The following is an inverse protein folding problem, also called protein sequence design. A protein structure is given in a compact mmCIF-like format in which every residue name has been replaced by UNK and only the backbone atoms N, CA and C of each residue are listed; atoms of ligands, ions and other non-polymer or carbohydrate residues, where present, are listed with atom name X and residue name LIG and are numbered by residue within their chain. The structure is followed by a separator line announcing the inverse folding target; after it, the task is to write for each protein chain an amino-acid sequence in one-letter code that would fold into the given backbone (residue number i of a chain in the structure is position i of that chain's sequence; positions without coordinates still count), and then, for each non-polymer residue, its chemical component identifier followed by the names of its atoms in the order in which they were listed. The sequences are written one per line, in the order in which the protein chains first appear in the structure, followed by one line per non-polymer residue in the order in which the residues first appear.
data_IF_004747417922
#
_entry.id   IF_004747417922
#
_cell.length_a   1.000
_cell.length_b   1.000
_cell.length_c   1.000
_cell.angle_alpha   90.00
_cell.angle_beta   90.00
_cell.angle_gamma   90.00
#
_symmetry.space_group_name_H-M   'P 1'
#
loop_
_entity.id
_entity.type
_entity.pdbx_description
1 polymer ?
#
# COMPACT_ATOMS: atom_id res chain seq x y z
N UNK A 1 -18.03 -23.25 4.96
CA UNK A 1 -17.07 -21.48 4.88
C UNK A 1 -16.96 -21.63 3.50
N UNK A 2 -17.23 -20.32 3.19
CA UNK A 2 -17.58 -19.66 1.75
C UNK A 2 -15.92 -19.98 1.18
N UNK A 3 -15.97 -19.89 -0.30
CA UNK A 3 -14.53 -20.15 -0.77
C UNK A 3 -14.07 -18.77 -1.11
N UNK A 4 -13.13 -18.04 -0.41
CA UNK A 4 -11.96 -16.48 -0.67
C UNK A 4 -11.57 -16.50 -2.32
N UNK A 5 -12.40 -16.30 -3.30
CA UNK A 5 -12.39 -16.27 -4.34
C UNK A 5 -10.84 -15.39 -5.01
N UNK A 6 -10.32 -13.95 -4.10
CA UNK A 6 -9.02 -13.40 -4.21
C UNK A 6 -7.74 -14.22 -4.19
N UNK A 7 -8.17 -15.77 -3.38
CA UNK A 7 -6.98 -16.58 -3.24
C UNK A 7 -6.84 -16.82 -4.49
N UNK A 8 -6.98 -17.18 -5.52
CA UNK A 8 -6.68 -17.52 -6.65
C UNK A 8 -6.86 -16.18 -7.96
N UNK A 9 -6.81 -15.15 -7.21
CA UNK A 9 -5.93 -13.80 -8.29
C UNK A 9 -4.57 -14.10 -8.63
N UNK A 10 -3.90 -13.93 -9.70
CA UNK A 10 -2.57 -14.19 -9.70
C UNK A 10 -2.38 -12.04 -9.43
N UNK A 11 -1.61 -11.93 -8.26
CA UNK A 11 -1.16 -11.13 -7.15
C UNK A 11 -0.22 -10.86 -7.65
N UNK A 12 0.39 -9.90 -8.82
CA UNK A 12 1.32 -8.70 -8.89
C UNK A 12 0.88 -7.20 -8.74
N UNK A 13 1.80 -6.70 -8.72
CA UNK A 13 1.60 -5.10 -8.57
C UNK A 13 0.03 -4.59 -8.96
N UNK A 14 -0.03 -4.65 -10.57
CA UNK A 14 -1.34 -4.35 -10.99
C UNK A 14 -2.53 -5.03 -10.82
N UNK A 15 -2.53 -6.14 -10.58
CA UNK A 15 -3.70 -7.29 -9.80
C UNK A 15 -3.88 -6.36 -8.47
N UNK A 16 -3.34 -5.97 -7.84
CA UNK A 16 -3.28 -5.66 -6.21
C UNK A 16 -3.95 -4.18 -6.37
N UNK A 17 -3.06 -3.15 -7.30
CA UNK A 17 -3.38 -2.04 -7.15
C UNK A 17 -4.97 -1.82 -8.00
N UNK A 18 -5.84 -3.00 -9.17
CA UNK A 18 -6.50 -3.14 -9.44
C UNK A 18 -7.70 -3.34 -8.45
N UNK A 19 -7.80 -4.21 -7.81
CA UNK A 19 -8.17 -4.52 -6.41
C UNK A 19 -8.58 -3.51 -5.44
N UNK A 20 -7.55 -2.63 -4.71
CA UNK A 20 -7.69 -1.58 -4.33
C UNK A 20 -8.19 -0.60 -5.16
N UNK A 21 -8.48 -0.38 -6.07
CA UNK A 21 -9.08 0.87 -6.76
C UNK A 21 -10.64 0.42 -6.77
N UNK A 22 -11.18 -0.86 -7.18
CA UNK A 22 -12.42 -1.35 -6.55
C UNK A 22 -12.97 -1.69 -5.46
N UNK A 23 -12.13 -2.01 -4.65
CA UNK A 23 -12.82 -1.32 -2.99
C UNK A 23 -13.43 -0.20 -2.61
N UNK A 24 -12.42 0.75 -3.16
CA UNK A 24 -12.72 2.40 -3.13
C UNK A 24 -13.76 2.36 -3.76
N UNK A 25 -14.82 1.94 -4.41
CA UNK A 25 -16.37 1.85 -5.05
C UNK A 25 -17.17 2.14 -3.66
N UNK A 26 -16.53 1.03 -2.40
CA UNK A 26 -17.35 1.09 -1.07
C UNK A 26 -16.44 2.45 -0.36
N UNK A 27 -17.49 3.21 0.15
CA UNK A 27 -17.01 4.16 0.50
C UNK A 27 -16.29 4.30 2.36
N UNK A 28 -16.95 2.83 2.72
CA UNK A 28 -16.27 2.81 4.26
C UNK A 28 -14.54 2.03 3.91
N UNK A 29 -14.38 1.66 3.08
CA UNK A 29 -12.85 1.33 2.08
C UNK A 29 -12.26 2.24 1.72
N UNK A 30 -12.94 2.98 1.09
CA UNK A 30 -12.31 4.32 0.50
C UNK A 30 -12.05 5.37 1.41
N UNK A 31 -12.69 5.69 2.65
CA UNK A 31 -11.89 6.46 3.89
C UNK A 31 -10.82 5.77 4.40
N UNK A 32 -11.08 4.20 4.76
CA UNK A 32 -9.69 4.04 5.53
C UNK A 32 -7.90 3.90 3.93
N UNK A 33 -8.46 3.95 2.72
CA UNK A 33 -7.44 4.15 2.16
C UNK A 33 -6.95 5.18 1.86
N UNK A 34 -7.94 6.41 1.66
CA UNK A 34 -7.87 8.13 1.47
C UNK A 34 -6.62 8.53 2.80
N UNK A 35 -7.27 8.02 4.20
CA UNK A 35 -6.57 8.16 5.38
C UNK A 35 -5.60 8.35 5.73
N UNK A 36 -5.10 6.67 5.09
CA UNK A 36 -3.95 5.96 5.02
C UNK A 36 -3.09 6.50 3.76
N UNK A 37 -3.48 6.95 2.68
CA UNK A 37 -2.77 7.17 1.95
C UNK A 37 -2.39 9.09 2.17
N UNK A 38 -3.38 9.91 2.87
CA UNK A 38 -2.93 11.28 3.13
C UNK A 38 -2.41 11.62 4.65
N UNK A 39 -2.02 10.47 5.35
CA UNK A 39 -2.10 10.22 6.83
C UNK A 39 -2.76 11.45 7.60
N UNK A 40 -4.39 10.98 7.46
CA UNK A 40 -5.40 11.45 7.86
C UNK A 40 -6.38 13.11 7.45
N UNK A 41 -5.25 13.69 6.37
CA UNK A 41 -5.23 15.19 6.60
C UNK A 41 -7.17 14.92 5.35
N UNK A 42 -7.01 13.80 4.52
CA UNK A 42 -8.18 13.90 4.02
C UNK A 42 -9.13 12.37 4.14
N UNK A 43 -10.50 12.61 3.59
CA UNK A 43 -10.99 11.02 4.03
C UNK A 43 -12.10 10.76 2.63
N UNK A 44 -12.97 9.83 2.62
CA UNK A 44 -13.59 9.71 1.30
C UNK A 44 -14.96 10.87 1.35
N UNK A 45 -15.22 11.54 1.93
CA UNK A 45 -15.75 13.03 1.80
C UNK A 45 -15.25 13.60 0.62
N UNK A 46 -14.27 14.33 0.90
CA UNK A 46 -13.15 14.94 0.20
C UNK A 46 -12.61 14.54 -1.44
N UNK A 47 -12.84 13.18 -1.38
CA UNK A 47 -12.34 12.23 -2.51
C UNK A 47 -13.13 11.45 -2.97
N UNK A 48 -13.77 11.46 -4.06
CA UNK A 48 -15.17 10.39 -4.65
C UNK A 48 -14.51 9.58 -5.10
N UNK A 49 -14.89 8.15 -6.01
CA UNK A 49 -14.40 7.31 -6.72
C UNK A 49 -13.60 7.44 -7.99
N UNK A 50 -14.30 8.60 -8.57
CA UNK A 50 -13.93 8.67 -10.19
C UNK A 50 -12.75 9.94 -9.85
N UNK A 51 -12.83 10.47 -8.93
CA UNK A 51 -11.62 10.63 -8.91
C UNK A 51 -9.88 9.78 -8.24
N UNK A 52 -9.89 8.37 -8.36
CA UNK A 52 -9.48 7.33 -8.00
C UNK A 52 -9.39 6.67 -9.90
N UNK A 53 -8.03 6.55 -9.81
CA UNK A 53 -7.83 5.87 -11.38
C UNK A 53 -6.37 5.07 -10.95
N UNK A 54 -6.40 4.00 -11.82
CA UNK A 54 -5.12 3.45 -11.82
C UNK A 54 -4.72 3.28 -13.53
N UNK A 55 -3.27 3.35 -13.74
CA UNK A 55 -2.88 3.35 -15.17
C UNK A 55 -2.70 4.93 -15.92
N UNK A 56 -2.57 5.80 -14.40
CA UNK A 56 -2.58 7.01 -15.12
C UNK A 56 -1.40 7.61 -15.75
N UNK A 57 -1.58 8.27 -16.81
CA UNK A 57 -0.17 8.34 -18.22
C UNK A 57 0.53 9.60 -17.60
N UNK A 58 1.76 9.82 -17.03
CA UNK A 58 2.54 10.73 -16.65
C UNK A 58 3.62 10.89 -17.85
N UNK A 59 4.12 11.89 -17.84
CA UNK A 59 5.49 12.47 -18.92
C UNK A 59 6.40 11.70 -18.16
N UNK A 60 6.61 11.14 -16.98
CA UNK A 60 7.83 10.37 -16.19
C UNK A 60 7.46 8.91 -15.73
N UNK A 61 5.84 8.42 -16.34
CA UNK A 61 5.72 7.31 -16.20
C UNK A 61 4.56 6.72 -15.83
N UNK A 62 4.12 6.11 -15.28
CA UNK A 62 2.74 5.59 -14.56
C UNK A 62 3.14 4.96 -13.09
N UNK A 63 1.98 6.25 -11.96
CA UNK A 63 2.13 5.17 -10.45
C UNK A 63 1.39 4.03 -10.69
N UNK A 64 0.96 3.60 -9.76
CA UNK A 64 0.44 2.13 -9.86
C UNK A 64 -1.54 3.13 -9.13
N UNK A 65 -1.58 3.59 -8.45
CA UNK A 65 -2.59 4.01 -8.08
C UNK A 65 -2.78 5.73 -7.90
N UNK A 66 -3.42 6.44 -8.82
CA UNK A 66 -3.33 7.51 -8.37
C UNK A 66 -4.76 8.27 -8.08
N UNK A 67 -5.15 9.37 -7.09
CA UNK A 67 -6.33 10.44 -6.39
C UNK A 67 -5.45 11.56 -6.86
N UNK A 68 -6.64 12.28 -7.39
CA UNK A 68 -6.85 13.79 -8.06
C UNK A 68 -7.41 14.52 -8.08
N UNK A 69 -8.09 15.59 -7.39
CA UNK A 69 -8.84 16.77 -7.34
C UNK A 69 -8.23 18.22 -7.49
N UNK A 70 -8.82 19.08 -7.47
CA UNK A 70 -8.50 20.50 -7.04
C UNK A 70 -7.76 20.39 -5.58
N UNK A 71 -7.99 19.78 -4.64
CA UNK A 71 -7.18 20.30 -3.48
C UNK A 71 -6.16 19.01 -3.39
N UNK A 72 -6.28 17.67 -3.25
CA UNK A 72 -4.93 16.74 -3.22
C UNK A 72 -4.92 15.63 -4.74
N UNK A 73 -3.23 15.55 -4.43
CA UNK A 73 -2.99 14.60 -5.62
C UNK A 73 -1.96 14.00 -5.08
N UNK A 74 -2.33 12.58 -5.16
CA UNK A 74 -1.67 11.29 -4.68
C UNK A 74 -1.10 10.26 -5.37
N UNK A 75 0.27 10.22 -5.60
CA UNK A 75 0.71 9.20 -6.48
C UNK A 75 0.99 8.02 -5.43
N UNK A 76 0.64 6.52 -5.31
CA UNK A 76 0.99 6.03 -4.57
C UNK A 76 1.36 4.61 -6.09
N UNK A 77 2.84 4.00 -5.37
CA UNK A 77 3.52 3.05 -5.53
C UNK A 77 3.25 1.56 -4.77
N UNK A 78 3.13 0.72 -5.47
CA UNK A 78 2.76 -0.47 -4.49
C UNK A 78 3.92 -1.68 -4.71
N UNK A 79 4.20 -2.09 -3.82
CA UNK A 79 4.96 -3.69 -3.99
C UNK A 79 4.67 -4.19 -3.21
N UNK A 80 4.37 -5.41 -4.02
CA UNK A 80 3.72 -6.83 -2.97
C UNK A 80 4.25 -7.90 -2.87
N UNK A 81 5.70 -7.92 -3.17
CA UNK A 81 6.85 -8.93 -2.55
C UNK A 81 7.88 -8.38 -1.80
N UNK A 82 8.09 -8.87 -1.15
CA UNK A 82 9.50 -8.50 -0.59
C UNK A 82 10.83 -8.58 -2.02
N UNK A 83 10.71 -8.80 -2.60
CA UNK A 83 11.86 -9.22 -3.84
C UNK A 83 11.83 -7.97 -5.25
N UNK A 84 10.29 -7.60 -4.79
CA UNK A 84 10.15 -6.82 -6.44
C UNK A 84 11.34 -5.81 -6.20
N UNK A 85 11.94 -5.60 -7.44
CA UNK A 85 12.47 -4.54 -8.03
C UNK A 85 12.17 -3.24 -7.64
N UNK A 86 12.68 -2.05 -7.15
CA UNK A 86 12.44 -0.56 -7.78
C UNK A 86 13.40 -0.76 -9.02
N UNK A 87 12.15 -0.03 -9.79
CA UNK A 87 12.86 -0.16 -11.25
C UNK A 87 13.89 1.24 -11.03
N UNK A 88 14.59 1.62 -12.17
CA UNK A 88 15.89 2.51 -12.14
C UNK A 88 14.88 4.66 -11.73
N UNK A 89 13.98 4.63 -12.57
CA UNK A 89 13.25 5.74 -12.42
C UNK A 89 12.35 5.86 -11.11
N UNK A 90 11.78 4.90 -10.27
CA UNK A 90 11.32 4.68 -9.31
C UNK A 90 12.21 5.09 -7.77
N UNK A 91 11.55 6.72 -7.02
CA UNK A 91 10.37 7.49 -7.26
C UNK A 91 10.36 9.07 -7.61
N UNK A 92 11.89 8.87 -8.38
CA UNK A 92 12.06 10.04 -9.04
C UNK A 92 11.28 11.41 -10.21
N UNK A 93 10.94 10.26 -10.67
CA UNK A 93 10.56 10.46 -12.24
C UNK A 93 9.36 10.69 -11.87
N UNK A 94 8.16 10.05 -10.63
CA UNK A 94 7.09 10.57 -9.90
C UNK A 94 6.76 11.82 -9.01
N UNK A 95 8.02 11.47 -8.58
CA UNK A 95 8.18 12.59 -7.58
C UNK A 95 8.36 14.31 -8.24
N UNK A 96 9.11 14.49 -8.98
CA UNK A 96 9.16 15.49 -10.18
C UNK A 96 8.25 15.85 -11.08
N UNK A 97 7.09 14.68 -11.19
CA UNK A 97 5.86 15.61 -11.68
C UNK A 97 4.55 16.06 -10.81
N UNK A 98 5.35 15.46 -9.55
CA UNK A 98 3.91 15.68 -8.53
C UNK A 98 4.43 17.03 -8.08
N UNK A 99 5.48 17.54 -8.28
CA UNK A 99 6.00 18.84 -8.10
C UNK A 99 5.13 20.21 -8.90
N UNK A 100 5.09 19.48 -10.20
CA UNK A 100 4.24 20.38 -11.39
C UNK A 100 3.42 20.03 -10.98
N UNK A 101 2.50 19.33 -10.14
CA UNK A 101 0.50 19.23 -10.17
C UNK A 101 -0.10 20.46 -9.24
N UNK A 102 -1.02 21.16 -9.69
CA UNK A 102 -1.43 22.54 -9.11
C UNK A 102 -2.44 21.95 -7.87
N UNK A 103 -2.54 20.59 -7.27
CA UNK A 103 -2.74 20.38 -6.55
C UNK A 103 -2.65 21.06 -5.16
N UNK A 104 -3.58 21.45 -4.02
CA UNK A 104 -2.65 22.23 -2.78
C UNK A 104 -1.95 21.40 -1.83
N UNK A 105 -2.70 20.07 -1.65
CA UNK A 105 -1.80 19.15 -1.18
C UNK A 105 -1.29 18.27 -1.75
N UNK A 106 -0.33 17.50 -1.73
CA UNK A 106 0.49 16.51 -2.28
C UNK A 106 1.13 15.51 -1.83
N UNK A 107 1.19 14.25 -2.00
CA UNK A 107 1.26 12.97 -1.31
C UNK A 107 2.12 11.94 -2.28
N UNK A 108 2.80 11.46 -1.60
CA UNK A 108 3.66 10.12 -2.31
C UNK A 108 3.42 9.16 -1.44
N UNK A 109 2.93 8.21 -1.57
CA UNK A 109 2.85 6.75 -0.49
C UNK A 109 3.56 5.79 -1.18
N UNK A 110 4.25 5.00 -0.49
CA UNK A 110 5.17 4.20 -0.77
C UNK A 110 4.51 2.95 0.09
N UNK A 111 3.76 2.14 -0.95
CA UNK A 111 3.12 1.02 -0.10
C UNK A 111 3.80 -0.17 -0.22
N UNK A 112 4.27 -0.95 0.64
CA UNK A 112 5.19 -2.35 0.51
C UNK A 112 4.50 -3.86 1.51
N UNK A 113 5.21 -4.36 1.05
CA UNK A 113 4.81 -5.56 2.17
C UNK A 113 5.81 -5.51 3.35
N UNK A 114 5.74 -6.04 4.83
CA UNK A 114 6.42 -6.10 6.10
C UNK A 114 7.95 -6.88 5.72
N UNK A 115 8.98 -5.83 6.01
CA UNK A 115 10.69 -6.14 5.41
C UNK A 115 10.77 -6.01 3.98
N UNK A 116 10.69 -5.55 3.07
CA UNK A 116 11.22 -4.76 1.46
C UNK A 116 12.41 -5.25 1.71
N UNK A 117 12.54 -5.53 1.07
CA UNK A 117 14.40 -5.71 0.85
C UNK A 117 15.04 -4.35 0.13
N UNK A 118 14.41 -3.77 -0.43
CA UNK A 118 14.73 -2.91 -0.96
C UNK A 118 14.43 -0.78 -0.61
N UNK A 119 14.02 -1.70 0.84
CA UNK A 119 13.81 -0.32 1.29
C UNK A 119 14.63 1.14 1.54
N UNK A 120 15.95 0.18 2.19
CA UNK A 120 17.31 1.60 2.51
C UNK A 120 17.01 2.11 0.93
N UNK A 121 17.51 1.67 -0.21
CA UNK A 121 17.09 1.59 -1.41
C UNK A 121 16.42 3.06 -1.69
N UNK A 122 15.15 2.63 -1.73
CA UNK A 122 13.96 3.51 -2.07
C UNK A 122 14.31 4.89 -0.83
N UNK A 123 14.25 4.98 0.25
CA UNK A 123 14.70 5.35 1.29
C UNK A 123 15.97 6.88 1.32
N UNK A 124 16.90 6.26 0.88
CA UNK A 124 17.79 7.09 0.11
C UNK A 124 18.01 8.06 -1.04
N UNK A 125 17.05 7.32 -1.74
CA UNK A 125 16.65 7.95 -3.12
C UNK A 125 15.39 9.01 -2.47
N UNK A 126 14.06 8.73 -1.95
CA UNK A 126 13.49 9.63 -1.34
C UNK A 126 14.47 10.88 -0.76
N UNK A 127 15.22 10.63 0.30
CA UNK A 127 15.72 11.47 1.27
C UNK A 127 16.68 12.58 0.31
N UNK A 128 17.12 12.07 -0.99
CA UNK A 128 18.26 12.75 -1.65
C UNK A 128 17.38 13.89 -2.51
N UNK A 129 15.98 13.16 -3.33
CA UNK A 129 15.23 13.90 -3.36
C UNK A 129 14.45 15.43 -2.67
N UNK A 130 14.47 14.75 -1.18
CA UNK A 130 13.83 16.19 -0.32
C UNK A 130 15.11 17.27 -0.42
N UNK A 131 16.02 16.07 0.44
CA UNK A 131 17.46 17.43 0.19
C UNK A 131 17.24 18.39 -1.04
N UNK A 132 17.34 17.99 -2.16
CA UNK A 132 17.22 18.82 -3.48
C UNK A 132 16.22 19.96 -3.74
N UNK A 133 15.11 19.17 -2.90
CA UNK A 133 13.55 19.75 -3.00
C UNK A 133 13.22 20.05 -1.79
N UNK A 134 13.59 20.80 -1.20
CA UNK A 134 13.24 21.07 0.48
C UNK A 134 11.89 22.04 0.33
N UNK A 135 11.27 22.97 -0.28
CA UNK A 135 10.50 23.26 -0.70
C UNK A 135 9.33 22.67 -1.35
N UNK A 136 9.37 21.66 -1.82
CA UNK A 136 8.42 20.77 -2.59
C UNK A 136 6.96 20.79 -2.15
N UNK A 137 7.26 20.76 -0.91
CA UNK A 137 5.24 20.88 -0.01
C UNK A 137 4.66 18.97 -0.32
N UNK A 138 6.19 18.18 -0.72
CA UNK A 138 5.38 16.74 -0.99
C UNK A 138 5.53 16.24 0.17
N UNK A 139 4.53 15.62 0.82
CA UNK A 139 4.30 14.70 2.00
C UNK A 139 4.34 13.56 1.58
N UNK A 140 5.71 12.89 2.52
CA UNK A 140 5.79 11.75 2.31
C UNK A 140 5.15 10.05 2.84
N UNK A 141 4.52 9.39 2.25
CA UNK A 141 3.65 8.16 3.42
C UNK A 141 4.27 7.18 3.21
N UNK A 142 5.04 6.25 3.59
CA UNK A 142 5.12 4.84 4.15
C UNK A 142 4.59 4.25 5.11
N UNK A 143 3.73 3.31 4.05
CA UNK A 143 2.57 2.29 4.73
C UNK A 143 3.00 0.59 4.47
N UNK A 144 2.72 -0.02 5.27
CA UNK A 144 2.30 -1.40 4.76
C UNK A 144 1.73 -2.01 4.42
N UNK A 145 1.78 -3.27 4.34
CA UNK A 145 0.37 -4.47 3.76
C UNK A 145 -0.08 -4.74 5.07
N UNK A 146 0.31 -4.70 6.23
CA UNK A 146 0.30 -4.67 7.57
C UNK A 146 -0.64 -3.56 8.08
N UNK A 147 0.25 -2.77 7.83
CA UNK A 147 -0.79 -1.61 8.17
C UNK A 147 -2.18 -1.22 7.43
N UNK A 148 -2.44 -1.75 6.19
CA UNK A 148 -3.90 -2.11 5.61
C UNK A 148 -4.70 -2.66 6.44
N UNK A 149 -3.76 -3.99 6.88
CA UNK A 149 -4.70 -5.34 6.97
C UNK A 149 -5.46 -4.25 9.04
N UNK A 150 -4.31 -3.99 9.69
CA UNK A 150 -5.00 -3.04 10.76
C UNK A 150 -5.74 -1.91 10.58
N UNK A 151 -5.60 -0.92 9.54
CA UNK A 151 -6.68 -0.09 9.66
C UNK A 151 -8.21 -0.94 9.33
N UNK A 152 -8.12 -1.73 8.48
CA UNK A 152 -9.72 -2.25 8.42
C UNK A 152 -10.19 -3.55 9.18
N UNK A 153 -9.13 -3.75 10.30
CA UNK A 153 -9.36 -4.65 11.11
C UNK A 153 -10.79 -3.69 12.46
N UNK A 154 -9.69 -2.51 12.66
CA UNK A 154 -10.12 -1.70 13.52
C UNK A 154 -11.01 -0.85 12.87
N UNK A 155 -11.16 -1.20 11.80
CA UNK A 155 -12.59 0.17 11.92
C UNK A 155 -13.80 -0.94 12.02
N UNK A 156 -13.79 -2.30 12.11
CA UNK A 156 -15.30 -3.45 12.44
C UNK A 156 -15.39 -3.51 11.05
N UNK A 157 -14.85 -3.07 9.94
CA UNK A 157 -15.78 -3.74 8.82
C UNK A 157 -16.11 -5.33 7.99
N UNK A 158 -14.57 -5.67 8.67
CA UNK A 158 -14.92 -7.87 8.31
C UNK A 158 -15.72 -8.27 8.96
N UNK A 159 -16.10 -7.92 10.12
CA UNK A 159 -17.54 -7.90 10.89
C UNK A 159 -18.70 -7.68 9.54
N UNK A 160 -19.10 -6.63 8.65
CA UNK A 160 -20.52 -6.55 8.41
C UNK A 160 -19.96 -6.31 6.60
N UNK A 161 -19.04 -6.01 6.12
CA UNK A 161 -18.96 -6.64 4.85
C UNK A 161 -17.66 -7.63 4.13
N UNK A 162 -18.29 -8.72 3.55
CA UNK A 162 -17.70 -9.72 2.83
C UNK A 162 -16.30 -9.34 1.92
N UNK A 163 -16.06 -8.15 1.32
CA UNK A 163 -15.24 -7.90 0.39
C UNK A 163 -14.20 -7.37 1.82
N UNK A 164 -14.37 -6.55 2.58
CA UNK A 164 -13.19 -6.15 3.47
C UNK A 164 -12.95 -7.27 4.25
N UNK A 165 -13.60 -8.48 4.51
CA UNK A 165 -13.05 -9.84 5.31
C UNK A 165 -11.71 -10.14 4.51
N UNK A 166 -12.75 -10.88 2.76
CA UNK A 166 -12.41 -11.54 2.11
C UNK A 166 -10.64 -10.96 1.63
N UNK A 167 -10.22 -9.51 1.33
CA UNK A 167 -9.10 -9.00 1.54
C UNK A 167 -8.19 -8.56 2.27
N UNK A 168 -8.99 -9.02 3.80
CA UNK A 168 -7.97 -9.18 4.82
C UNK A 168 -7.81 -10.67 4.87
N UNK A 169 -8.36 -11.41 4.66
CA UNK A 169 -7.99 -12.84 4.65
C UNK A 169 -6.94 -13.00 3.83
N UNK A 170 -6.84 -12.22 2.51
CA UNK A 170 -6.12 -12.28 1.36
C UNK A 170 -4.03 -11.73 2.00
N UNK A 171 -4.56 -10.31 2.84
CA UNK A 171 -3.69 -9.69 3.41
C UNK A 171 -2.97 -10.91 4.53
N UNK A 172 -3.53 -11.53 5.11
CA UNK A 172 -3.26 -12.56 5.83
C UNK A 172 -2.29 -13.54 5.63
N UNK A 173 -3.19 -14.12 4.27
CA UNK A 173 -1.78 -15.37 3.78
C UNK A 173 -0.80 -14.69 3.08
N UNK A 174 -0.87 -13.43 3.05
CA UNK A 174 0.36 -13.02 2.33
C UNK A 174 1.52 -12.77 3.08
N UNK A 175 0.93 -11.65 3.98
CA UNK A 175 1.77 -10.91 5.06
C UNK A 175 2.24 -11.32 6.66
N UNK A 176 1.08 -12.26 6.95
CA UNK A 176 1.10 -12.95 8.67
C UNK A 176 1.90 -13.77 8.34
N UNK A 177 3.09 -14.23 8.94
CA UNK A 177 3.35 -15.66 9.37
C UNK A 177 2.50 -16.60 9.90
N UNK A 178 2.56 -17.71 9.41
CA UNK A 178 1.41 -19.03 10.03
C UNK A 178 2.40 -19.15 11.57
N UNK A 179 1.55 -18.89 12.54
CA UNK A 179 2.11 -19.75 13.40
C UNK A 179 3.15 -20.58 13.71
N UNK A 180 4.22 -20.87 14.08
CA UNK A 180 4.85 -22.24 13.89
C UNK A 180 4.45 -22.93 15.46
N UNK A 181 3.10 -23.84 15.78
CA UNK A 181 3.40 -24.58 16.71
C UNK A 181 4.02 -25.70 16.95
N UNK A 182 4.86 -25.54 17.86
CA UNK A 182 5.52 -26.76 18.89
C UNK A 182 4.93 -28.02 19.26
N UNK A 183 5.36 -29.19 19.32
CA UNK A 183 4.61 -30.11 20.18
C UNK A 183 5.87 -30.17 20.83
N UNK A 184 5.58 -30.76 22.64
CA UNK A 184 6.58 -30.81 23.34
C UNK A 184 7.86 -31.95 22.97
N UNK A 185 7.57 -32.51 22.08
CA UNK A 185 8.67 -33.36 21.79
C UNK A 185 9.22 -32.62 20.69
N UNK A 186 8.96 -31.64 19.89
CA UNK A 186 9.52 -30.88 19.08
C UNK A 186 10.28 -29.58 19.23
N UNK A 187 9.83 -29.29 20.46
CA UNK A 187 10.07 -28.25 21.22
C UNK A 187 11.62 -29.01 22.24
N UNK A 188 11.32 -30.16 22.76
CA UNK A 188 12.70 -31.11 23.30
C UNK A 188 13.52 -31.20 22.39
N UNK A 189 13.20 -31.48 21.10
CA UNK A 189 14.71 -31.82 20.11
C UNK A 189 15.25 -30.71 19.64
N UNK A 190 14.12 -29.74 20.04
CA UNK A 190 15.69 -28.47 20.00
C UNK A 190 15.74 -27.90 20.98
N UNK A 191 15.83 -28.40 22.11
CA UNK A 191 16.48 -27.90 23.37
C UNK A 191 17.84 -28.79 23.46
N UNK A 192 17.48 -30.26 22.99
CA UNK A 192 17.84 -31.16 23.60
C UNK A 192 19.28 -31.37 22.53
N UNK A 193 19.20 -30.92 21.91
CA UNK A 193 20.93 -30.10 20.59
C UNK A 193 21.63 -31.11 21.00
N UNK A 194 21.64 -32.67 20.61
CA UNK A 194 22.88 -33.13 20.45
C UNK A 194 23.65 -33.32 19.22
N UNK A 195 24.74 -32.77 19.31
CA UNK A 195 25.41 -32.68 18.39
C UNK A 195 26.56 -33.71 19.04
#
# INVERSE_FOLDING_TARGET
METNVLRHLHLNENSVTNLVRALCVLKPLREIFVRLFTGGAFGAEDLDFDDISTQFVTGGGIPDLHLENDDVCVFVEVKVTQWCQLTTNQPENYLRELLGRPAKEKFFVFLRPPGYAHDHVYKNRRDKFRNENVNSGICFVEITWVDVLKAIEDSGLTEVSVYARDFCDLLVSMYVPEPISFTMKELLEVYDGKR
#
